data_IF_972167932867
#
_entry.id   IF_972167932867
#
_cell.length_a   1.000
_cell.length_b   1.000
_cell.length_c   1.000
_cell.angle_alpha   90.00
_cell.angle_beta   90.00
_cell.angle_gamma   90.00
#
_symmetry.space_group_name_H-M   'P 1'
#
loop_
_entity.id
_entity.type
_entity.pdbx_description
1 polymer ?
#
# COMPACT_ATOMS: atom_id res chain seq x y z
N UNK A 1 -11.56 14.69 34.57
CA UNK A 1 -11.20 13.72 33.51
C UNK A 1 -12.16 13.29 32.61
N UNK A 2 -11.48 14.41 31.57
CA UNK A 2 -12.89 14.01 30.79
C UNK A 2 -13.17 12.18 29.68
N UNK A 3 -14.59 12.42 30.18
CA UNK A 3 -14.84 10.59 29.43
C UNK A 3 -14.59 10.79 28.13
N UNK A 4 -13.56 10.41 27.86
CA UNK A 4 -13.31 10.23 26.38
C UNK A 4 -13.86 9.20 26.02
N UNK A 5 -15.19 9.02 25.08
CA UNK A 5 -15.79 8.60 24.38
C UNK A 5 -15.29 7.71 23.05
N UNK A 6 -15.04 6.02 23.31
CA UNK A 6 -14.85 5.27 22.66
C UNK A 6 -15.47 5.60 21.20
N UNK A 7 -14.67 6.11 20.19
CA UNK A 7 -15.34 6.30 18.68
C UNK A 7 -15.95 4.67 18.09
N UNK A 8 -17.16 5.05 17.28
CA UNK A 8 -17.78 3.96 17.06
C UNK A 8 -16.94 4.05 15.12
N UNK A 9 -17.08 3.31 14.83
CA UNK A 9 -16.66 3.18 13.14
C UNK A 9 -17.29 4.02 12.07
N UNK A 10 -18.43 4.18 12.80
CA UNK A 10 -19.59 5.13 11.86
C UNK A 10 -19.35 6.47 12.48
N UNK A 11 -18.71 6.90 13.76
CA UNK A 11 -18.37 8.29 13.94
C UNK A 11 -17.27 8.47 13.64
N UNK A 12 -16.29 7.61 13.29
CA UNK A 12 -15.39 7.78 12.78
C UNK A 12 -14.81 7.96 10.93
N UNK A 13 -16.06 7.70 10.42
CA UNK A 13 -16.41 7.82 9.18
C UNK A 13 -16.95 9.31 9.06
N UNK A 14 -17.97 9.81 10.11
CA UNK A 14 -18.44 11.27 9.79
C UNK A 14 -17.56 11.99 9.78
N UNK A 15 -16.59 11.83 10.69
CA UNK A 15 -15.71 13.24 11.12
C UNK A 15 -14.69 12.98 9.72
N UNK A 16 -14.24 11.76 9.00
CA UNK A 16 -13.32 11.61 8.00
C UNK A 16 -13.90 12.08 6.99
N UNK A 17 -15.59 11.80 6.33
CA UNK A 17 -16.23 12.15 5.63
C UNK A 17 -16.17 13.74 4.66
N UNK A 18 -16.30 14.71 6.08
CA UNK A 18 -15.73 16.28 4.85
C UNK A 18 -14.36 16.11 4.61
N UNK A 19 -13.37 15.57 4.87
CA UNK A 19 -11.54 15.48 4.29
C UNK A 19 -12.08 14.92 3.15
N UNK A 20 -12.64 13.44 2.81
CA UNK A 20 -12.75 12.80 1.67
C UNK A 20 -13.58 13.62 0.77
N UNK A 21 -14.31 14.13 1.22
CA UNK A 21 -15.44 15.22 0.01
C UNK A 21 -14.48 16.17 -0.03
N UNK A 22 -13.64 16.82 0.30
CA UNK A 22 -12.89 18.21 -0.29
C UNK A 22 -12.07 17.66 -0.70
N UNK A 23 -10.86 16.39 -0.53
CA UNK A 23 -10.29 15.90 -1.48
C UNK A 23 -10.57 15.31 -2.93
N UNK A 24 -11.58 14.64 -2.69
CA UNK A 24 -12.46 14.01 -3.63
C UNK A 24 -12.84 15.27 -4.87
N UNK A 25 -12.84 16.33 -4.48
CA UNK A 25 -13.69 17.01 -5.30
C UNK A 25 -12.43 18.00 -5.77
N UNK A 26 -11.27 18.03 -4.92
CA UNK A 26 -10.06 18.39 -5.87
C UNK A 26 -9.49 17.84 -6.73
N UNK A 27 -9.69 16.08 -6.13
CA UNK A 27 -9.05 15.29 -7.39
C UNK A 27 -9.66 15.00 -8.57
N UNK A 28 -11.33 15.00 -8.67
CA UNK A 28 -11.59 15.24 -9.75
C UNK A 28 -11.38 16.63 -11.01
N UNK A 29 -11.10 17.54 -10.21
CA UNK A 29 -10.38 19.08 -10.97
C UNK A 29 -9.26 18.51 -11.36
N UNK A 30 -8.51 18.36 -10.75
CA UNK A 30 -6.86 17.28 -11.25
C UNK A 30 -6.91 16.60 -12.05
N UNK A 31 -8.08 15.32 -12.42
CA UNK A 31 -8.29 14.67 -12.78
C UNK A 31 -8.94 15.03 -14.42
N UNK A 32 -9.58 16.13 -14.13
CA UNK A 32 -9.98 16.51 -15.81
C UNK A 32 -8.74 17.60 -17.04
N UNK A 33 -8.07 18.47 -16.18
CA UNK A 33 -7.03 19.10 -16.02
C UNK A 33 -5.91 18.19 -16.87
N UNK A 34 -6.04 16.68 -16.31
CA UNK A 34 -4.62 15.65 -17.02
C UNK A 34 -5.12 15.11 -18.20
N UNK A 35 -6.72 14.83 -18.25
CA UNK A 35 -7.58 14.30 -19.31
C UNK A 35 -6.86 15.34 -20.49
N UNK A 36 -7.09 16.43 -20.12
CA UNK A 36 -6.81 17.46 -21.39
C UNK A 36 -5.77 17.82 -21.58
N UNK A 37 -4.54 17.70 -20.61
CA UNK A 37 -3.66 18.21 -20.87
C UNK A 37 -2.69 16.41 -21.46
N UNK A 38 -2.17 16.28 -20.29
CA UNK A 38 -1.17 15.24 -20.35
C UNK A 38 -1.95 13.78 -20.56
N UNK A 39 -3.42 13.21 -20.92
CA UNK A 39 -3.83 12.03 -21.88
C UNK A 39 -3.54 12.41 -23.08
N UNK A 40 -3.56 13.79 -23.58
CA UNK A 40 -3.78 13.85 -25.03
C UNK A 40 -2.14 13.96 -25.61
N UNK A 41 -1.59 14.50 -24.66
CA UNK A 41 -0.13 14.36 -25.28
C UNK A 41 0.46 12.92 -25.74
N UNK A 42 0.19 12.06 -24.56
CA UNK A 42 0.67 10.63 -24.40
C UNK A 42 -0.80 9.80 -25.87
N UNK A 43 -1.80 10.05 -25.80
CA UNK A 43 -2.31 9.94 -27.06
C UNK A 43 -2.12 9.91 -28.47
N UNK A 44 -1.04 11.67 -28.75
CA UNK A 44 -0.43 12.11 -30.14
C UNK A 44 0.90 11.44 -30.04
N UNK A 45 1.53 11.47 -29.20
CA UNK A 45 2.56 10.71 -29.38
C UNK A 45 2.62 8.71 -29.81
N UNK A 46 1.72 8.45 -28.90
CA UNK A 46 1.37 7.16 -29.43
C UNK A 46 0.62 6.95 -31.01
N UNK A 47 0.12 7.55 -31.51
CA UNK A 47 -0.92 7.60 -32.84
C UNK A 47 0.62 7.85 -33.50
N UNK A 48 1.51 9.09 -33.70
CA UNK A 48 2.52 9.39 -34.48
C UNK A 48 3.78 8.12 -34.54
N UNK A 49 4.00 7.03 -33.33
CA UNK A 49 4.67 5.55 -33.49
C UNK A 49 3.66 4.55 -33.77
N UNK A 50 2.56 5.13 -33.70
CA UNK A 50 1.91 3.42 -35.08
C UNK A 50 1.42 4.07 -36.06
N UNK A 51 1.45 5.44 -36.39
CA UNK A 51 1.62 5.66 -37.70
C UNK A 51 3.26 5.39 -38.59
N UNK A 52 4.07 6.01 -38.21
CA UNK A 52 5.28 5.33 -38.19
C UNK A 52 5.57 3.61 -38.63
N UNK A 53 5.04 2.67 -38.30
CA UNK A 53 5.28 1.40 -38.05
C UNK A 53 4.00 0.82 -39.18
N UNK A 54 2.98 1.73 -39.38
CA UNK A 54 1.72 1.23 -40.36
C UNK A 54 2.55 0.54 -41.71
N UNK A 55 2.61 -0.33 -42.51
CA UNK A 55 2.94 -0.71 -43.04
C UNK A 55 2.21 -0.44 -44.53
N UNK A 56 0.21 -0.24 -44.41
CA UNK A 56 -0.13 -0.12 -45.39
C UNK A 56 -0.55 1.16 -46.07
N UNK A 57 0.38 1.97 -45.31
CA UNK A 57 0.57 3.86 -45.61
C UNK A 57 1.46 3.96 -46.52
N UNK A 58 1.09 4.96 -47.82
CA UNK A 58 2.35 5.12 -48.38
C UNK A 58 3.41 6.38 -47.41
N UNK A 59 4.64 6.66 -48.33
CA UNK A 59 5.15 7.51 -47.57
C UNK A 59 4.68 9.05 -47.48
N UNK A 60 4.54 8.98 -48.36
CA UNK A 60 3.19 10.47 -48.57
C UNK A 60 2.19 10.85 -47.32
N UNK A 61 1.24 9.86 -47.10
CA UNK A 61 0.62 9.38 -46.45
C UNK A 61 0.70 9.53 -44.88
N UNK A 62 2.17 8.95 -44.77
CA UNK A 62 2.30 8.90 -43.13
C UNK A 62 3.07 10.58 -43.02
N UNK A 63 3.70 10.85 -44.09
CA UNK A 63 4.26 11.96 -43.38
C UNK A 63 3.55 13.11 -43.24
N UNK A 64 2.37 13.06 -44.19
CA UNK A 64 1.45 13.96 -43.88
C UNK A 64 0.46 13.91 -42.53
N UNK A 65 0.13 12.79 -42.36
CA UNK A 65 -0.40 12.18 -41.13
C UNK A 65 0.23 12.69 -39.56
N UNK A 66 1.63 12.41 -40.25
CA UNK A 66 2.72 12.44 -38.70
C UNK A 66 2.81 14.31 -38.92
N UNK A 67 2.53 14.85 -40.00
CA UNK A 67 2.90 16.64 -39.18
C UNK A 67 1.56 16.49 -38.97
N UNK A 68 0.41 16.57 -39.10
CA UNK A 68 -1.22 16.75 -38.51
C UNK A 68 -0.95 16.31 -37.18
N UNK A 69 -0.53 14.87 -36.85
CA UNK A 69 -0.46 14.64 -35.55
C UNK A 69 0.53 15.40 -34.41
N UNK A 70 1.64 15.92 -35.12
CA UNK A 70 3.03 17.19 -34.48
C UNK A 70 2.32 18.04 -34.31
N UNK A 71 1.39 18.96 -34.80
CA UNK A 71 0.52 20.15 -34.72
C UNK A 71 -0.20 20.21 -33.58
N UNK A 72 -0.85 19.10 -33.58
CA UNK A 72 -1.83 18.72 -32.20
C UNK A 72 -1.26 18.15 -31.22
N UNK A 73 -0.01 17.64 -31.29
CA UNK A 73 1.29 17.77 -29.92
C UNK A 73 1.51 18.79 -29.55
N UNK A 74 2.07 19.25 -30.10
CA UNK A 74 2.47 20.43 -29.49
C UNK A 74 1.59 21.31 -28.74
N UNK A 75 -0.06 21.64 -29.47
CA UNK A 75 -0.94 21.99 -29.01
C UNK A 75 -1.25 21.78 -27.31
N UNK A 76 -1.13 20.27 -27.39
CA UNK A 76 -1.65 19.39 -26.24
C UNK A 76 -0.13 19.75 -25.14
N UNK A 77 0.39 19.71 -25.26
CA UNK A 77 2.14 20.14 -24.80
C UNK A 77 1.65 21.65 -23.86
N UNK A 78 1.13 22.80 -24.87
CA UNK A 78 1.40 23.80 -24.57
C UNK A 78 0.22 23.78 -23.33
N UNK A 79 -1.73 23.48 -23.46
CA UNK A 79 -2.31 23.06 -22.81
C UNK A 79 -1.50 22.31 -21.27
N UNK A 80 -0.54 20.93 -21.42
CA UNK A 80 -0.40 20.52 -20.16
C UNK A 80 0.67 21.25 -19.77
N UNK A 81 1.60 22.18 -20.11
CA UNK A 81 2.34 23.14 -19.12
C UNK A 81 1.52 24.29 -18.62
N UNK A 82 0.69 25.14 -18.72
CA UNK A 82 -0.85 25.71 -18.52
C UNK A 82 -1.44 24.61 -17.24
N UNK A 83 -1.59 23.42 -16.88
CA UNK A 83 -2.23 22.47 -16.45
C UNK A 83 -1.71 22.52 -15.22
N UNK A 84 -0.17 21.94 -15.03
CA UNK A 84 0.80 21.44 -14.53
C UNK A 84 1.24 22.62 -13.43
N UNK A 85 0.66 24.21 -13.63
CA UNK A 85 0.66 25.42 -12.65
C UNK A 85 -0.57 25.24 -11.72
N UNK A 86 -2.14 25.00 -12.33
CA UNK A 86 -2.94 25.17 -11.85
C UNK A 86 -3.33 23.83 -11.12
N UNK A 87 -2.74 22.46 -11.33
CA UNK A 87 -2.17 21.16 -10.34
C UNK A 87 -1.75 21.66 -9.13
N UNK A 88 -0.34 22.37 -9.76
CA UNK A 88 0.31 22.53 -8.24
C UNK A 88 -0.72 23.38 -7.41
N UNK A 89 -1.56 24.26 -7.74
CA UNK A 89 -2.31 25.35 -7.31
C UNK A 89 -3.06 24.26 -6.28
N UNK A 90 -4.05 23.34 -6.95
CA UNK A 90 -5.16 22.94 -6.20
C UNK A 90 -4.47 21.80 -4.70
N UNK A 91 -3.27 21.40 -5.55
CA UNK A 91 -2.66 20.40 -4.12
C UNK A 91 -2.30 21.15 -3.33
N UNK A 92 -1.84 22.27 -3.18
CA UNK A 92 -1.48 23.55 -2.32
C UNK A 92 -2.62 23.40 -1.47
N UNK A 93 -3.98 24.13 -2.07
CA UNK A 93 -5.09 24.07 -2.22
C UNK A 93 -5.40 23.00 -1.00
N UNK A 94 -5.13 21.59 -1.52
CA UNK A 94 -5.90 20.51 -0.51
C UNK A 94 -5.03 19.98 0.87
N UNK A 95 -3.82 20.50 0.79
CA UNK A 95 -2.60 20.42 1.91
C UNK A 95 -3.13 21.29 3.00
N UNK A 96 -3.25 22.70 2.31
CA UNK A 96 -3.73 23.62 3.85
C UNK A 96 -4.68 23.14 4.31
N UNK A 97 -6.02 22.82 3.40
CA UNK A 97 -7.16 22.41 4.06
C UNK A 97 -6.83 20.87 4.82
N UNK A 98 -5.71 20.10 4.75
CA UNK A 98 -5.24 19.17 4.75
C UNK A 98 -4.92 19.47 6.08
N UNK A 99 -4.20 20.56 6.46
CA UNK A 99 -3.55 20.97 7.81
C UNK A 99 -4.59 21.23 9.10
N UNK A 100 -5.74 22.07 7.77
CA UNK A 100 -6.52 22.28 9.00
C UNK A 100 -7.47 22.15 9.66
N UNK A 101 -7.76 20.85 8.78
CA UNK A 101 -8.72 20.32 9.44
C UNK A 101 -8.46 18.53 9.87
N UNK A 102 -7.51 18.37 9.52
CA UNK A 102 -7.11 17.27 10.01
C UNK A 102 -6.82 16.80 11.55
N UNK A 103 -6.29 17.67 12.03
CA UNK A 103 -5.82 17.36 13.27
C UNK A 103 -7.49 17.07 14.28
N UNK A 104 -8.48 17.68 14.30
CA UNK A 104 -9.72 17.46 14.62
C UNK A 104 -9.85 15.96 14.72
N UNK A 105 -10.17 15.21 13.68
CA UNK A 105 -10.73 13.61 12.96
C UNK A 105 -9.08 13.04 13.91
N UNK A 106 -7.75 13.11 13.83
CA UNK A 106 -6.98 12.68 14.27
C UNK A 106 -6.93 12.66 15.84
N UNK A 107 -6.92 14.13 16.57
CA UNK A 107 -7.10 14.18 18.14
C UNK A 107 -8.45 13.20 18.61
N UNK A 108 -9.40 13.40 18.02
CA UNK A 108 -10.87 12.54 18.18
C UNK A 108 -10.41 11.21 18.22
N UNK A 109 -9.62 10.26 16.95
CA UNK A 109 -9.15 8.76 17.10
C UNK A 109 -8.17 8.33 18.06
N UNK A 110 -7.05 9.34 18.36
CA UNK A 110 -5.94 9.49 19.56
C UNK A 110 -6.80 9.46 20.63
N UNK A 111 -7.55 10.41 21.02
CA UNK A 111 -8.47 10.11 22.35
C UNK A 111 -8.92 8.94 22.46
N UNK A 112 -10.00 8.45 21.31
CA UNK A 112 -10.70 7.07 21.76
C UNK A 112 -9.55 5.67 21.75
N UNK A 113 -8.34 5.71 21.21
CA UNK A 113 -7.12 5.15 21.48
C UNK A 113 -7.08 4.58 22.91
N UNK A 114 -6.85 6.32 23.18
CA UNK A 114 -6.78 6.26 25.01
C UNK A 114 -7.33 5.35 25.47
N UNK A 115 -8.93 5.78 25.62
CA UNK A 115 -10.30 5.02 26.11
C UNK A 115 -10.32 3.56 26.59
N UNK A 116 -9.36 3.18 24.94
CA UNK A 116 -10.06 1.54 24.71
C UNK A 116 -8.62 0.85 25.31
N UNK A 117 -7.36 1.89 25.19
CA UNK A 117 -6.40 1.29 26.07
C UNK A 117 -7.08 0.73 27.37
N UNK A 118 -7.63 2.28 27.85
CA UNK A 118 -7.64 1.91 29.86
C UNK A 118 -8.60 1.20 29.93
N UNK A 119 -10.11 0.81 29.19
CA UNK A 119 -10.88 -0.25 28.76
C UNK A 119 -10.21 -1.63 28.91
N UNK A 120 -9.26 -1.52 28.08
CA UNK A 120 -9.03 -2.88 27.79
C UNK A 120 -8.14 -3.63 29.08
N UNK A 121 -7.32 -2.40 29.55
CA UNK A 121 -6.57 -2.47 30.71
C UNK A 121 -7.57 -2.65 32.18
N UNK A 122 -8.49 -2.44 31.80
CA UNK A 122 -9.14 -2.35 33.12
C UNK A 122 -10.19 -4.20 32.79
N UNK A 123 -10.35 -4.35 31.74
CA UNK A 123 -10.76 -6.14 31.42
C UNK A 123 -9.94 -6.62 31.66
N UNK A 124 -9.03 -6.75 31.51
CA UNK A 124 -7.96 -7.47 31.58
C UNK A 124 -7.16 -7.58 33.22
N UNK A 125 -7.58 -6.75 34.30
CA UNK A 125 -7.42 -6.95 35.48
C UNK A 125 -8.51 -7.39 36.04
N UNK A 126 -9.91 -7.46 35.96
CA UNK A 126 -10.82 -8.31 35.90
C UNK A 126 -10.96 -9.41 35.55
N UNK A 127 -10.52 -9.95 34.87
CA UNK A 127 -10.36 -11.62 34.33
C UNK A 127 -9.43 -12.09 34.86
N UNK A 128 -7.85 -11.31 35.25
CA UNK A 128 -6.50 -12.06 35.96
C UNK A 128 -7.40 -12.09 37.47
N UNK A 129 -8.00 -11.34 37.64
CA UNK A 129 -8.70 -11.44 39.45
C UNK A 129 -9.71 -12.74 39.56
N UNK A 130 -10.67 -12.58 38.26
CA UNK A 130 -11.45 -13.82 38.56
C UNK A 130 -10.57 -15.51 38.67
N UNK A 131 -9.31 -15.40 37.25
CA UNK A 131 -8.59 -16.36 37.22
C UNK A 131 -7.99 -16.53 38.83
N UNK A 132 -7.34 -15.87 39.06
CA UNK A 132 -7.02 -16.01 40.41
C UNK A 132 -7.73 -16.63 41.54
N UNK A 133 -8.74 -15.77 41.81
CA UNK A 133 -9.84 -16.47 42.77
C UNK A 133 -10.15 -18.08 42.19
N UNK A 134 -10.68 -18.06 41.17
CA UNK A 134 -10.87 -19.52 40.82
C UNK A 134 -9.94 -20.57 41.09
N UNK A 135 -8.43 -20.30 41.09
CA UNK A 135 -7.08 -20.80 41.64
C UNK A 135 -6.82 -21.05 42.62
N UNK A 136 -7.08 -19.98 43.36
CA UNK A 136 -7.53 -20.10 44.81
C UNK A 136 -8.43 -21.25 45.60
N UNK A 137 -10.22 -21.19 44.76
CA UNK A 137 -10.74 -21.68 45.25
C UNK A 137 -10.81 -23.44 45.33
N UNK A 138 -10.28 -23.84 44.05
CA UNK A 138 -9.53 -25.02 43.14
C UNK A 138 -8.38 -25.76 44.18
N UNK A 139 -7.23 -24.91 44.66
CA UNK A 139 -6.50 -25.32 45.57
C UNK A 139 -7.01 -25.90 47.07
N UNK A 140 -8.02 -24.72 47.21
CA UNK A 140 -8.36 -24.86 48.89
C UNK A 140 -9.21 -26.63 48.61
N UNK A 141 -9.80 -26.64 47.52
CA UNK A 141 -10.38 -28.37 47.34
C UNK A 141 -9.72 -29.65 46.93
N UNK A 142 -8.60 -29.14 46.63
CA UNK A 142 -7.32 -30.28 46.45
C UNK A 142 -6.29 -30.30 47.49
N UNK A 143 -6.26 -32.22 47.56
CA UNK A 143 -5.30 -32.46 48.56
C UNK A 143 -3.99 -33.16 48.09
N UNK A 144 -4.53 -33.34 47.25
CA UNK A 144 -3.52 -34.57 46.06
C UNK A 144 -2.29 -34.08 45.44
N UNK A 145 -0.92 -33.66 46.09
CA UNK A 145 0.45 -32.97 45.51
C UNK A 145 0.32 -32.95 44.08
N UNK A 146 -0.14 -34.24 43.66
CA UNK A 146 -0.35 -34.06 41.89
C UNK A 146 -1.12 -33.13 41.28
N UNK A 147 -2.24 -33.09 41.95
CA UNK A 147 -3.56 -32.26 41.13
C UNK A 147 -2.92 -30.49 41.43
N UNK A 148 -2.20 -30.60 42.19
CA UNK A 148 -1.94 -29.25 43.55
C UNK A 148 -1.03 -28.48 42.12
N UNK A 149 0.31 -29.80 41.10
CA UNK A 149 1.40 -29.40 40.45
C UNK A 149 0.31 -29.22 39.15
N UNK A 150 -0.71 -29.73 38.59
CA UNK A 150 -1.08 -29.57 37.51
C UNK A 150 -2.07 -28.09 37.62
N UNK A 151 -2.91 -27.96 38.60
CA UNK A 151 -3.75 -26.79 38.98
C UNK A 151 -2.73 -25.45 38.79
N UNK A 152 -1.47 -25.53 38.94
CA UNK A 152 -0.39 -24.61 39.36
C UNK A 152 -0.08 -24.13 37.69
N UNK A 153 0.63 -25.35 36.97
CA UNK A 153 0.81 -25.49 35.68
C UNK A 153 -0.69 -24.44 34.46
N UNK A 154 -2.16 -25.39 34.45
CA UNK A 154 -2.85 -24.36 34.02
C UNK A 154 -3.28 -23.03 34.68
N UNK A 155 -2.94 -22.76 35.80
CA UNK A 155 -2.79 -21.37 36.29
C UNK A 155 -2.10 -20.13 35.58
N UNK A 156 -0.85 -20.70 35.34
CA UNK A 156 0.52 -20.10 35.26
C UNK A 156 0.08 -20.21 33.39
N UNK A 157 -0.32 -20.82 32.77
CA UNK A 157 -0.86 -20.83 31.40
C UNK A 157 -2.27 -20.06 31.08
N UNK A 158 -3.12 -20.01 31.50
CA UNK A 158 -4.27 -19.16 31.69
C UNK A 158 -3.42 -17.35 31.79
N UNK A 159 -2.94 -17.03 32.97
CA UNK A 159 -2.66 -16.10 32.87
C UNK A 159 -1.50 -15.53 31.77
N UNK A 160 -0.84 -16.66 31.54
CA UNK A 160 0.12 -16.26 30.05
C UNK A 160 -0.64 -15.97 28.84
N UNK A 161 -1.60 -16.35 28.57
CA UNK A 161 -2.38 -16.46 27.56
C UNK A 161 -3.12 -14.75 27.46
N UNK A 162 -3.99 -14.82 29.06
CA UNK A 162 -4.58 -13.20 28.86
C UNK A 162 -3.92 -11.95 29.08
N UNK A 163 -2.25 -12.26 29.45
CA UNK A 163 -1.16 -11.39 29.08
C UNK A 163 -1.19 -10.90 27.53
N UNK A 164 -0.95 -12.30 26.67
CA UNK A 164 -0.52 -12.28 24.81
C UNK A 164 -1.81 -11.69 24.88
N UNK A 165 -3.33 -11.90 24.92
CA UNK A 165 -4.35 -11.30 24.82
C UNK A 165 -4.51 -9.85 24.61
N UNK A 166 -3.99 -9.19 26.15
CA UNK A 166 -3.70 -7.56 26.03
C UNK A 166 -2.50 -7.25 25.53
N UNK A 167 -1.54 -7.77 25.33
CA UNK A 167 -0.87 -7.63 24.22
C UNK A 167 -1.39 -7.50 22.54
N UNK A 168 -1.98 -8.20 21.82
CA UNK A 168 -2.29 -8.47 20.69
C UNK A 168 -3.67 -6.94 20.95
N UNK A 169 -4.32 -6.60 21.56
CA UNK A 169 -5.00 -5.71 21.89
C UNK A 169 -4.68 -4.56 21.68
N UNK A 170 -3.50 -4.58 22.53
CA UNK A 170 -2.19 -3.05 22.57
C UNK A 170 -1.84 -2.58 21.37
N UNK A 171 -1.23 -3.85 20.15
CA UNK A 171 -0.84 -4.10 19.12
C UNK A 171 -2.27 -3.53 18.00
N UNK A 172 -2.86 -3.64 18.02
CA UNK A 172 -4.18 -3.66 17.10
C UNK A 172 -4.43 -2.27 17.58
N UNK A 173 -4.59 -1.62 18.65
CA UNK A 173 -5.10 0.15 19.08
C UNK A 173 -3.38 0.71 18.54
N UNK A 174 -2.52 0.33 18.65
CA UNK A 174 -1.61 1.24 18.36
C UNK A 174 -1.46 0.95 16.45
N UNK A 175 -1.79 0.18 16.05
CA UNK A 175 -1.98 0.52 14.08
C UNK A 175 -3.14 0.76 13.85
N UNK A 176 -4.13 1.03 14.76
CA UNK A 176 -5.29 2.00 14.26
C UNK A 176 -4.68 3.29 14.80
N UNK A 177 -3.94 3.81 15.28
CA UNK A 177 -3.53 4.86 15.42
C UNK A 177 -2.47 5.41 14.52
N UNK A 178 -1.57 4.79 14.13
CA UNK A 178 -0.62 4.80 13.21
C UNK A 178 -1.22 4.52 11.99
N UNK A 179 -2.37 4.12 11.44
CA UNK A 179 -3.37 4.42 10.43
C UNK A 179 -3.84 5.93 10.34
N UNK A 180 -4.28 6.16 11.21
CA UNK A 180 -5.27 7.89 11.36
C UNK A 180 -4.35 8.71 11.30
N UNK A 181 -2.70 8.55 11.52
CA UNK A 181 -1.88 9.31 11.36
C UNK A 181 -1.54 9.57 9.56
N UNK A 182 -1.31 8.43 9.37
CA UNK A 182 -0.59 8.05 7.84
C UNK A 182 -1.96 8.42 6.74
N UNK A 183 -3.09 8.44 7.56
CA UNK A 183 -4.57 8.65 6.67
C UNK A 183 -4.05 9.81 5.75
N UNK A 184 -3.74 10.99 6.59
CA UNK A 184 -3.34 12.44 5.87
C UNK A 184 -2.16 12.09 4.64
N UNK A 185 -1.19 11.49 4.91
CA UNK A 185 -0.29 11.28 3.54
C UNK A 185 -0.50 10.54 2.81
N UNK A 186 -1.28 9.38 2.82
CA UNK A 186 -2.04 8.72 1.75
C UNK A 186 -3.12 9.73 0.90
N UNK A 187 -4.10 10.88 1.30
CA UNK A 187 -4.10 11.45 0.91
C UNK A 187 -3.93 12.47 -0.01
N UNK A 188 -2.41 13.02 0.34
CA UNK A 188 -2.15 13.85 -0.41
C UNK A 188 -1.22 13.34 -1.26
N UNK A 189 -0.79 11.76 -1.17
CA UNK A 189 -0.28 10.49 -2.41
C UNK A 189 -1.06 10.48 -3.34
N UNK A 190 -2.52 10.43 -2.87
CA UNK A 190 -3.50 10.07 -3.99
C UNK A 190 -3.84 11.32 -4.98
N UNK A 191 -3.91 12.33 -4.57
CA UNK A 191 -3.77 14.15 -5.27
C UNK A 191 -2.71 13.89 -6.24
N UNK A 192 -1.22 13.29 -5.48
CA UNK A 192 0.29 13.48 -6.07
C UNK A 192 0.30 12.50 -7.61
N UNK A 193 -0.08 11.15 -6.83
CA UNK A 193 -0.23 9.83 -7.56
C UNK A 193 -1.58 9.69 -8.41
N UNK A 194 -2.36 10.43 -9.37
CA UNK A 194 -3.06 10.07 -10.56
C UNK A 194 -3.01 9.12 -10.91
N UNK A 195 -4.17 7.80 -10.94
CA UNK A 195 -4.22 7.34 -11.85
C UNK A 195 -3.21 7.02 -13.37
N UNK A 196 -3.76 8.51 -13.63
CA UNK A 196 -2.69 8.94 -14.75
C UNK A 196 -1.30 8.95 -15.25
N UNK A 197 -0.70 9.18 -13.50
CA UNK A 197 0.77 9.17 -13.63
C UNK A 197 1.16 7.47 -13.28
N UNK A 198 0.60 6.79 -12.39
CA UNK A 198 0.28 5.59 -12.91
C UNK A 198 0.93 4.53 -13.89
N UNK A 199 -0.37 5.05 -14.82
CA UNK A 199 -0.06 4.20 -16.21
C UNK A 199 1.18 4.74 -17.14
N UNK A 200 1.45 6.14 -16.55
CA UNK A 200 2.36 6.77 -17.76
C UNK A 200 3.60 6.35 -16.67
N UNK A 201 4.11 6.28 -15.77
CA UNK A 201 5.33 5.91 -15.46
C UNK A 201 5.18 4.42 -15.61
N UNK A 202 4.19 3.34 -15.80
CA UNK A 202 3.82 2.19 -16.05
C UNK A 202 4.60 2.15 -17.27
N UNK A 203 4.01 2.33 -18.66
CA UNK A 203 4.16 3.07 -20.08
C UNK A 203 5.59 3.49 -19.85
N UNK A 204 5.89 4.36 -19.37
CA UNK A 204 7.53 4.96 -19.33
C UNK A 204 8.69 4.18 -18.47
N UNK A 205 8.08 2.95 -18.06
CA UNK A 205 8.91 2.10 -17.82
C UNK A 205 8.88 0.67 -18.37
N UNK A 206 7.65 0.79 -18.82
CA UNK A 206 8.07 -0.37 -19.75
C UNK A 206 8.72 0.01 -21.51
N UNK A 207 8.58 1.47 -21.58
CA UNK A 207 9.62 1.72 -22.93
C UNK A 207 10.64 2.02 -22.22
N UNK A 208 11.39 2.56 -21.44
CA UNK A 208 12.35 2.62 -20.77
C UNK A 208 13.01 1.19 -20.84
N UNK A 209 12.14 -0.06 -20.41
CA UNK A 209 12.73 -1.00 -20.59
C UNK A 209 12.99 -1.94 -21.47
N UNK A 210 12.22 -1.62 -22.84
CA UNK A 210 11.84 -2.17 -24.35
C UNK A 210 13.22 -1.37 -24.88
N UNK A 211 13.63 0.01 -24.23
CA UNK A 211 14.90 0.62 -25.28
C UNK A 211 16.22 0.35 -24.29
N UNK A 212 15.78 0.30 -23.47
CA UNK A 212 17.41 0.40 -22.16
C UNK A 212 17.03 -1.26 -21.11
N UNK A 213 16.80 -2.09 -21.92
CA UNK A 213 17.18 -3.20 -21.52
C UNK A 213 18.89 -3.39 -21.56
N UNK A 214 19.47 -3.09 -20.55
CA UNK A 214 21.01 -3.38 -20.69
C UNK A 214 21.37 -4.69 -19.97
N UNK A 215 21.71 -5.17 -21.08
CA UNK A 215 22.29 -6.39 -20.26
C UNK A 215 23.30 -6.73 -19.26
N UNK A 216 23.59 -5.57 -18.78
CA UNK A 216 24.12 -5.44 -17.97
C UNK A 216 23.78 -5.62 -16.30
N UNK A 217 22.90 -4.71 -16.86
CA UNK A 217 21.66 -4.25 -15.60
C UNK A 217 20.50 -5.67 -15.22
N UNK A 218 20.69 -6.73 -16.60
CA UNK A 218 19.80 -7.45 -15.94
C UNK A 218 20.72 -8.73 -15.70
N UNK A 219 21.77 -8.84 -15.69
CA UNK A 219 23.09 -9.66 -14.93
C UNK A 219 22.95 -9.41 -13.56
N UNK A 220 23.34 -7.86 -13.24
CA UNK A 220 23.41 -7.52 -12.27
C UNK A 220 22.43 -8.05 -10.62
N UNK A 221 20.70 -7.44 -11.71
CA UNK A 221 19.26 -8.07 -10.95
C UNK A 221 18.80 -9.12 -10.95
N UNK A 222 19.31 -10.16 -11.85
CA UNK A 222 18.82 -11.41 -12.03
C UNK A 222 20.25 -12.61 -11.75
N UNK A 223 21.46 -11.66 -11.70
CA UNK A 223 22.79 -12.70 -11.53
C UNK A 223 22.51 -13.99 -10.71
N UNK A 224 22.17 -13.73 -9.45
CA UNK A 224 21.75 -14.67 -8.34
C UNK A 224 20.89 -15.97 -8.96
N UNK A 225 20.20 -15.34 -9.43
CA UNK A 225 19.02 -16.42 -10.25
C UNK A 225 19.66 -17.27 -11.15
N UNK A 226 20.00 -16.26 -12.24
CA UNK A 226 20.85 -16.89 -13.62
C UNK A 226 21.88 -17.93 -13.02
N UNK A 227 22.96 -17.79 -11.90
CA UNK A 227 23.49 -18.71 -11.15
C UNK A 227 22.94 -20.06 -10.58
N UNK A 228 22.18 -19.68 -10.06
CA UNK A 228 21.14 -20.74 -9.28
C UNK A 228 20.51 -21.78 -10.53
N UNK A 229 19.99 -21.02 -11.36
CA UNK A 229 19.80 -21.87 -12.91
C UNK A 229 20.53 -22.69 -13.53
N UNK A 230 21.41 -21.96 -13.78
CA UNK A 230 22.89 -22.89 -13.82
C UNK A 230 23.52 -23.79 -13.58
N UNK A 231 23.73 -23.42 -11.92
CA UNK A 231 24.35 -24.54 -10.96
C UNK A 231 23.49 -26.00 -11.15
N UNK A 232 21.85 -25.39 -11.04
CA UNK A 232 20.81 -26.80 -11.74
C UNK A 232 21.24 -27.25 -12.30
N UNK A 233 21.42 -26.71 -13.53
CA UNK A 233 21.19 -27.47 -15.04
C UNK A 233 23.19 -28.31 -14.65
N UNK A 234 24.16 -27.51 -14.46
CA UNK A 234 25.10 -28.75 -14.42
C UNK A 234 25.16 -29.66 -13.59
N UNK A 235 24.21 -29.48 -12.27
CA UNK A 235 23.86 -30.64 -11.75
C UNK A 235 23.10 -31.62 -12.44
N UNK A 236 22.36 -31.19 -13.16
CA UNK A 236 21.60 -32.33 -13.58
C UNK A 236 22.27 -33.29 -14.79
N UNK A 237 23.31 -31.89 -15.57
CA UNK A 237 24.00 -33.07 -16.50
C UNK A 237 24.91 -33.65 -15.84
N UNK A 238 26.10 -33.28 -15.32
CA UNK A 238 27.16 -33.99 -14.31
C UNK A 238 26.44 -35.47 -13.69
N UNK A 239 25.13 -35.23 -12.92
CA UNK A 239 24.58 -36.32 -12.07
C UNK A 239 25.03 -37.87 -12.56
N UNK A 240 23.73 -37.72 -14.09
CA UNK A 240 23.85 -38.93 -14.47
C UNK A 240 25.27 -39.41 -15.53
N UNK A 241 26.42 -38.59 -15.83
CA UNK A 241 27.37 -38.84 -16.45
C UNK A 241 28.19 -39.30 -15.43
N UNK A 242 28.15 -38.93 -14.25
CA UNK A 242 28.84 -40.28 -13.12
C UNK A 242 28.31 -41.44 -12.44
N UNK A 243 26.94 -41.32 -12.86
CA UNK A 243 26.36 -42.79 -12.80
C UNK A 243 26.24 -43.54 -13.79
N UNK A 244 26.89 -43.05 -15.27
CA UNK A 244 26.87 -43.90 -16.45
C UNK A 244 25.81 -44.14 -16.72
N UNK A 245 24.21 -43.11 -16.85
CA UNK A 245 23.97 -43.60 -17.01
C UNK A 245 23.55 -42.62 -18.52
N UNK A 246 23.13 -43.40 -19.44
CA UNK A 246 23.16 -42.16 -20.77
C UNK A 246 22.14 -41.35 -20.45
N UNK A 247 22.39 -40.37 -21.23
CA UNK A 247 21.46 -39.05 -20.61
C UNK A 247 20.46 -38.71 -21.98
N UNK A 248 19.57 -39.41 -22.48
CA UNK A 248 18.71 -39.53 -23.36
C UNK A 248 19.29 -40.63 -24.40
N UNK A 249 18.29 -41.80 -24.06
CA UNK A 249 17.75 -42.45 -25.30
C UNK A 249 15.99 -41.89 -25.37
N UNK A 250 16.08 -40.89 -26.41
CA UNK A 250 14.74 -40.60 -27.25
C UNK A 250 14.96 -40.66 -28.18
#
# INVERSE_FOLDING_TARGET
MANSKILTAEQEKTLRQPIEEYVGKIQKEIDELRKDGTAKVIMYQSRIENVKRDKTLSKGEKDSEIASCQKELEQAKAVEAQNKDQIAKLIGKAENYLKNNFDKYYNAVKASCIAEKEQALQEHQQKLAKIEKEHKETLAKTSAQAEVKEENYVYKNRVSNEKIELEKEYQRIKDRKHDAYSYKYHLIDLLRLSKFTFAENQAQKWENYKYTFNRRTFLLQNGLYIAIILIFVALCIITPIKKGTPLLTY
#
